data_IF_716462669515
#
_entry.id   IF_716462669515
#
_cell.length_a   1.000
_cell.length_b   1.000
_cell.length_c   1.000
_cell.angle_alpha   90.00
_cell.angle_beta   90.00
_cell.angle_gamma   90.00
#
_symmetry.space_group_name_H-M   'P 1'
#
loop_
_entity.id
_entity.type
_entity.pdbx_description
1 polymer ?
#
# COMPACT_ATOMS: atom_id res chain seq x y z
N UNK A 1 -3.48 -26.95 -28.05
CA UNK A 1 -2.96 -26.40 -26.33
C UNK A 1 -2.04 -25.65 -26.54
N UNK A 2 -1.54 -24.48 -25.99
CA UNK A 2 -0.32 -23.70 -25.91
C UNK A 2 0.05 -23.31 -24.74
N UNK A 3 1.07 -24.81 -24.63
CA UNK A 3 1.62 -25.52 -23.22
C UNK A 3 3.09 -24.89 -23.74
N UNK A 4 3.62 -23.36 -23.03
CA UNK A 4 4.84 -23.74 -22.41
C UNK A 4 5.04 -22.58 -21.12
N UNK A 5 6.18 -22.25 -20.94
CA UNK A 5 5.98 -21.39 -19.48
C UNK A 5 6.25 -20.00 -19.78
N UNK A 6 5.41 -19.16 -19.15
CA UNK A 6 5.62 -17.85 -19.58
C UNK A 6 5.34 -16.97 -18.65
N UNK A 7 6.30 -15.61 -18.65
CA UNK A 7 6.50 -15.34 -17.90
C UNK A 7 5.51 -13.74 -18.08
N UNK A 8 5.04 -13.24 -16.32
CA UNK A 8 4.06 -12.32 -16.09
C UNK A 8 4.14 -11.34 -16.27
N UNK A 9 5.39 -10.72 -15.88
CA UNK A 9 6.18 -9.30 -15.22
C UNK A 9 7.44 -9.89 -15.32
N UNK A 10 8.12 -8.66 -15.72
CA UNK A 10 9.53 -8.82 -15.71
C UNK A 10 9.99 -7.11 -15.18
N UNK A 11 10.45 -7.07 -13.51
CA UNK A 11 10.50 -5.83 -12.82
C UNK A 11 12.01 -5.80 -12.46
N UNK A 12 12.61 -4.91 -12.85
CA UNK A 12 14.40 -4.91 -12.75
C UNK A 12 14.74 -4.10 -11.34
N UNK A 13 15.06 -4.29 -10.98
CA UNK A 13 16.04 -3.65 -9.40
C UNK A 13 15.85 -3.92 -8.42
N UNK A 14 16.28 -3.43 -7.50
CA UNK A 14 15.95 -3.47 -5.83
C UNK A 14 14.31 -3.44 -5.73
N UNK A 15 13.50 -2.33 -6.03
CA UNK A 15 11.99 -2.19 -5.96
C UNK A 15 11.28 -3.54 -6.58
N UNK A 16 11.89 -4.61 -7.40
CA UNK A 16 11.24 -5.21 -8.53
C UNK A 16 10.33 -5.80 -7.69
N UNK A 17 10.38 -6.05 -6.67
CA UNK A 17 9.34 -7.00 -5.59
C UNK A 17 8.28 -6.20 -5.68
N UNK A 18 8.27 -5.06 -4.76
CA UNK A 18 7.39 -4.32 -4.73
C UNK A 18 6.37 -3.79 -5.76
N UNK A 19 7.01 -3.58 -7.26
CA UNK A 19 5.99 -3.29 -7.92
C UNK A 19 5.16 -4.67 -8.64
N UNK A 20 5.99 -5.85 -8.26
CA UNK A 20 5.02 -6.91 -8.49
C UNK A 20 4.19 -6.90 -7.72
N UNK A 21 4.34 -6.52 -6.01
CA UNK A 21 3.02 -7.22 -5.48
C UNK A 21 2.10 -5.82 -5.63
N UNK A 22 2.21 -4.67 -5.95
CA UNK A 22 1.49 -3.32 -6.20
C UNK A 22 0.47 -4.25 -7.17
N UNK A 23 1.01 -5.01 -8.53
CA UNK A 23 -0.03 -5.40 -9.61
C UNK A 23 -1.19 -6.43 -9.01
N UNK A 24 -0.75 -7.32 -7.36
CA UNK A 24 -1.64 -8.30 -7.39
C UNK A 24 -2.87 -7.77 -6.13
N UNK A 25 -4.01 -8.32 -6.89
CA UNK A 25 -5.23 -8.29 -5.83
C UNK A 25 -4.80 -8.72 -4.29
N UNK A 26 -5.29 -8.01 -3.54
CA UNK A 26 -4.71 -8.14 -2.12
C UNK A 26 -6.14 -8.53 -1.24
N UNK A 27 -6.04 -10.01 -0.66
CA UNK A 27 -7.08 -10.10 0.28
C UNK A 27 -6.30 -10.11 1.90
N UNK A 28 -6.43 -9.85 2.63
CA UNK A 28 -6.11 -9.92 4.32
C UNK A 28 -6.99 -11.16 4.50
N UNK A 29 -6.40 -12.21 5.03
CA UNK A 29 -6.65 -13.44 5.49
C UNK A 29 -6.00 -13.71 7.30
N UNK A 30 -5.63 -12.57 7.55
CA UNK A 30 -5.36 -12.66 9.21
C UNK A 30 -4.84 -11.70 9.33
N UNK A 31 -3.89 -11.07 10.52
CA UNK A 31 -2.74 -10.07 11.02
C UNK A 31 -1.65 -10.26 10.13
N UNK A 32 -1.03 -11.57 9.88
CA UNK A 32 0.55 -11.44 9.37
C UNK A 32 0.03 -12.31 8.22
N UNK A 33 -0.97 -12.47 7.34
CA UNK A 33 -0.86 -13.46 6.46
C UNK A 33 -2.31 -12.63 5.16
N UNK A 34 -1.68 -12.68 4.16
CA UNK A 34 -2.11 -12.05 2.84
C UNK A 34 -2.64 -12.95 1.88
N UNK A 35 -3.73 -13.15 1.13
CA UNK A 35 -3.81 -13.63 -0.65
C UNK A 35 -3.13 -12.41 -1.59
N UNK A 36 -2.58 -13.16 -2.35
CA UNK A 36 -1.99 -12.60 -3.33
C UNK A 36 -2.32 -13.33 -4.65
N UNK A 37 -3.20 -12.64 -5.19
CA UNK A 37 -3.80 -12.88 -6.83
C UNK A 37 -3.51 -11.67 -7.82
N UNK A 38 -2.59 -12.61 -8.88
CA UNK A 38 -2.39 -11.99 -10.27
C UNK A 38 -3.40 -12.62 -11.35
N UNK A 39 -3.55 -11.73 -12.55
CA UNK A 39 -4.29 -12.65 -13.50
C UNK A 39 -3.09 -12.23 -14.77
N UNK A 40 -2.60 -13.37 -14.71
CA UNK A 40 -1.95 -13.85 -16.36
C UNK A 40 -2.55 -13.39 -17.47
N UNK A 41 -1.16 -12.84 -18.41
CA UNK A 41 -2.26 -12.69 -19.44
C UNK A 41 -2.93 -13.95 -20.69
N UNK A 42 -3.01 -15.13 -20.43
CA UNK A 42 -3.86 -16.28 -20.64
C UNK A 42 -4.84 -16.29 -19.64
N UNK A 43 -5.20 -15.11 -18.37
CA UNK A 43 -6.94 -15.43 -18.17
C UNK A 43 -6.21 -16.18 -16.62
N UNK A 44 -5.39 -17.16 -16.57
CA UNK A 44 -4.99 -17.38 -15.58
C UNK A 44 -4.70 -16.82 -14.06
N UNK A 45 -5.01 -17.56 -12.72
CA UNK A 45 -4.69 -16.83 -11.48
C UNK A 45 -3.73 -17.94 -10.76
N UNK A 46 -2.57 -16.65 -10.97
CA UNK A 46 -1.65 -16.78 -9.65
C UNK A 46 -1.95 -16.59 -8.53
N UNK A 47 -2.24 -17.62 -7.87
CA UNK A 47 -2.53 -17.42 -6.32
C UNK A 47 -1.42 -17.87 -5.41
N UNK A 48 -1.31 -17.23 -4.44
CA UNK A 48 0.03 -17.20 -3.80
C UNK A 48 -0.75 -16.65 -1.89
N UNK A 49 0.39 -16.99 -1.33
CA UNK A 49 -0.03 -16.91 -0.09
C UNK A 49 1.15 -15.67 0.71
N UNK A 50 1.40 -14.75 1.15
CA UNK A 50 2.31 -14.42 1.85
C UNK A 50 1.60 -13.55 3.29
N UNK A 51 3.15 -14.43 4.08
CA UNK A 51 3.27 -14.45 5.39
C UNK A 51 4.37 -13.78 5.54
N UNK A 52 4.08 -12.50 6.59
CA UNK A 52 5.14 -11.78 6.55
C UNK A 52 5.37 -11.47 8.37
N UNK A 53 6.65 -11.58 8.70
CA UNK A 53 6.61 -11.02 10.66
C UNK A 53 6.57 -9.51 10.55
N UNK A 54 5.72 -9.34 11.42
CA UNK A 54 4.98 -8.53 12.03
C UNK A 54 5.68 -7.00 12.11
N UNK A 55 6.96 -7.01 11.88
CA UNK A 55 7.72 -5.37 11.67
C UNK A 55 8.20 -5.67 10.11
N UNK A 56 7.79 -6.70 9.19
CA UNK A 56 8.98 -6.66 8.03
C UNK A 56 7.82 -6.68 6.81
N UNK A 57 5.98 -6.45 6.90
CA UNK A 57 5.73 -6.41 6.38
C UNK A 57 5.45 -5.58 5.19
N UNK A 58 6.00 -6.53 3.91
CA UNK A 58 6.50 -5.57 2.27
C UNK A 58 5.38 -5.36 1.78
N UNK A 59 3.88 -5.13 2.34
CA UNK A 59 2.59 -4.56 2.08
C UNK A 59 2.33 -2.99 2.03
N UNK A 60 2.98 -2.68 3.84
CA UNK A 60 3.05 -1.78 4.29
C UNK A 60 3.68 -0.75 3.42
N UNK A 61 4.92 -0.62 2.60
CA UNK A 61 5.54 0.06 1.67
C UNK A 61 4.96 0.07 1.01
N UNK A 62 3.75 -0.48 0.11
CA UNK A 62 2.51 -0.02 -0.92
C UNK A 62 1.71 1.58 -0.69
N UNK A 63 1.84 1.78 0.91
CA UNK A 63 1.43 2.98 1.51
C UNK A 63 2.09 4.15 1.02
N UNK A 64 3.27 4.08 0.74
CA UNK A 64 4.30 5.34 0.25
C UNK A 64 3.84 5.53 -0.93
N UNK A 65 3.30 5.22 -1.74
CA UNK A 65 2.18 5.11 -3.27
C UNK A 65 1.70 6.60 -3.45
N UNK A 66 2.82 7.65 -3.92
CA UNK A 66 1.78 8.87 -3.67
C UNK A 66 1.66 10.14 -2.42
N UNK A 67 2.44 9.40 -1.72
CA UNK A 67 2.49 9.75 -0.25
C UNK A 67 3.33 10.90 -0.45
N UNK A 68 2.68 12.33 0.21
CA UNK A 68 3.50 13.58 0.45
C UNK A 68 3.63 13.92 1.80
N UNK A 69 4.80 14.43 2.06
CA UNK A 69 4.70 15.11 3.14
C UNK A 69 4.04 16.67 3.75
N UNK A 70 3.03 16.57 4.55
CA UNK A 70 2.54 17.61 4.79
C UNK A 70 3.68 19.09 5.09
N UNK A 71 3.21 19.89 4.43
CA UNK A 71 4.02 21.32 4.68
C UNK A 71 3.84 21.75 6.12
N UNK A 72 2.75 21.41 6.38
CA UNK A 72 2.78 22.38 8.04
C UNK A 72 2.05 21.28 9.08
N UNK A 73 3.01 21.15 9.86
CA UNK A 73 2.41 20.27 11.38
C UNK A 73 1.28 21.25 12.43
N UNK A 74 1.10 22.29 11.82
CA UNK A 74 0.02 23.04 12.73
C UNK A 74 -0.96 23.93 11.95
N UNK A 75 -2.57 23.28 12.16
CA UNK A 75 -2.98 24.70 11.14
C UNK A 75 -3.62 25.60 12.77
N UNK A 76 -3.18 26.79 12.45
CA UNK A 76 -3.95 28.14 13.53
C UNK A 76 -5.30 28.16 13.02
N UNK A 77 -6.01 27.62 13.81
CA UNK A 77 -7.60 28.03 13.57
C UNK A 77 -7.74 28.89 14.28
N UNK A 78 -8.38 29.98 13.41
CA UNK A 78 -8.65 31.25 13.94
C UNK A 78 -9.29 31.21 15.10
N UNK A 79 -8.23 31.53 16.57
CA UNK A 79 -8.89 31.22 18.27
C UNK A 79 -8.33 32.77 18.61
N UNK A 80 -8.76 34.24 17.77
CA UNK A 80 -9.08 35.29 18.78
C UNK A 80 -9.73 36.34 17.78
N UNK A 81 -10.82 36.29 18.14
CA UNK A 81 -11.75 38.13 18.29
C UNK A 81 -11.73 37.89 20.02
N UNK A 82 -11.80 38.35 20.84
CA UNK A 82 -12.02 38.72 22.47
C UNK A 82 -12.90 39.47 22.00
N UNK A 83 -13.66 39.60 23.37
CA UNK A 83 -13.48 40.08 24.50
C UNK A 83 -14.42 39.48 25.50
N UNK A 84 -14.00 38.93 27.16
CA UNK A 84 -15.06 39.53 28.04
C UNK A 84 -15.16 40.66 28.55
N UNK A 85 -16.43 40.96 28.27
CA UNK A 85 -17.39 42.40 28.63
C UNK A 85 -17.62 42.63 30.04
N UNK A 86 -16.75 42.83 30.87
CA UNK A 86 -16.72 42.69 32.51
C UNK A 86 -16.90 44.56 32.65
N UNK A 87 -17.81 45.05 33.21
CA UNK A 87 -17.50 46.44 34.09
C UNK A 87 -18.91 47.05 33.82
N UNK A 88 -19.64 47.75 35.28
CA UNK A 88 -19.78 47.77 36.35
C UNK A 88 -20.95 47.44 36.95
#
# INVERSE_FOLDING_TARGET
VQAGARLYRDFPGQWGFIRLLEQAKVSKEGQNRARLTWAAQDGQMLNYLLEAEADQDPLTVLSLKGFRLPETIFSSGIAATGRPRVRP
#
